data_IF_437177066851
#
_entry.id   IF_437177066851
#
_cell.length_a   1.000
_cell.length_b   1.000
_cell.length_c   1.000
_cell.angle_alpha   90.00
_cell.angle_beta   90.00
_cell.angle_gamma   90.00
#
_symmetry.space_group_name_H-M   'P 1'
#
loop_
_entity.id
_entity.type
_entity.pdbx_description
1 polymer ?
#
# COMPACT_ATOMS: atom_id res chain seq x y z
N UNK A 1 16.85 -1.07 35.12
CA UNK A 1 15.43 -0.28 34.69
C UNK A 1 15.95 1.46 34.59
N UNK A 2 16.47 2.36 35.10
CA UNK A 2 16.59 3.64 35.45
C UNK A 2 17.46 4.02 34.09
N UNK A 3 18.58 3.57 33.36
CA UNK A 3 19.24 3.22 32.24
C UNK A 3 18.45 3.91 30.51
N UNK A 4 17.46 2.93 30.86
CA UNK A 4 16.70 2.83 29.39
C UNK A 4 15.73 3.96 29.17
N UNK A 5 15.43 4.20 30.13
CA UNK A 5 13.96 5.46 30.03
C UNK A 5 14.93 7.08 30.01
N UNK A 6 16.44 7.32 30.21
CA UNK A 6 17.12 8.38 29.98
C UNK A 6 17.48 8.41 28.62
N UNK A 7 17.98 7.38 27.72
CA UNK A 7 18.17 7.42 26.63
C UNK A 7 17.20 7.20 25.78
N UNK A 8 16.27 7.49 25.96
CA UNK A 8 14.87 7.70 24.56
C UNK A 8 14.67 9.03 24.99
N UNK A 9 14.69 9.41 26.22
CA UNK A 9 14.04 11.18 26.75
C UNK A 9 15.25 11.95 26.05
N UNK A 10 16.49 11.33 26.71
CA UNK A 10 17.78 12.17 25.64
C UNK A 10 17.11 12.56 24.03
N UNK A 11 16.87 11.15 23.47
CA UNK A 11 16.83 11.05 21.72
C UNK A 11 15.43 12.16 21.55
N UNK A 12 14.43 11.99 22.42
CA UNK A 12 12.87 12.62 22.45
C UNK A 12 13.70 14.29 22.14
N UNK A 13 14.44 14.88 23.41
CA UNK A 13 14.96 15.67 23.13
C UNK A 13 15.46 16.36 22.08
N UNK A 14 16.50 15.71 21.55
CA UNK A 14 17.18 15.66 20.73
C UNK A 14 16.39 15.89 19.02
N UNK A 15 15.58 15.20 19.19
CA UNK A 15 14.75 15.07 17.97
C UNK A 15 13.72 16.28 18.09
N UNK A 16 13.17 16.43 19.11
CA UNK A 16 12.07 18.09 19.04
C UNK A 16 12.77 19.16 19.02
N UNK A 17 14.15 19.30 19.31
CA UNK A 17 15.00 20.72 18.43
C UNK A 17 15.64 20.33 17.72
N UNK A 18 15.82 19.41 16.96
CA UNK A 18 15.88 19.30 15.73
C UNK A 18 14.93 19.88 14.70
N UNK A 19 13.71 19.55 15.38
CA UNK A 19 12.48 19.82 14.66
C UNK A 19 11.89 21.01 14.79
N UNK A 20 12.84 22.00 15.32
CA UNK A 20 12.81 23.69 15.88
C UNK A 20 10.90 23.39 16.81
N UNK A 21 10.50 21.97 17.63
CA UNK A 21 9.49 22.19 18.41
C UNK A 21 10.10 22.18 19.53
N UNK A 22 8.33 22.48 20.44
CA UNK A 22 8.66 22.26 21.88
C UNK A 22 8.59 21.36 22.73
N UNK A 23 8.93 20.98 24.01
CA UNK A 23 9.01 19.68 24.64
C UNK A 23 7.23 19.62 25.54
N UNK A 24 7.16 18.75 25.45
CA UNK A 24 5.51 18.44 25.60
C UNK A 24 5.46 17.14 26.88
N UNK A 25 5.45 17.57 27.92
CA UNK A 25 4.87 16.21 29.19
C UNK A 25 4.01 15.38 28.56
N UNK A 26 3.49 14.93 28.05
CA UNK A 26 2.75 14.38 27.04
C UNK A 26 3.08 12.93 26.21
N UNK A 27 4.31 13.82 25.50
CA UNK A 27 5.07 13.32 24.65
C UNK A 27 5.77 12.32 25.14
N UNK A 28 7.01 12.74 26.20
CA UNK A 28 7.73 12.65 27.31
C UNK A 28 6.92 11.20 27.72
N UNK A 29 5.80 11.70 28.23
CA UNK A 29 5.07 10.21 28.88
C UNK A 29 4.62 8.78 27.71
N UNK A 30 4.30 9.25 26.53
CA UNK A 30 3.78 8.20 25.74
C UNK A 30 5.10 7.81 25.12
N UNK A 31 6.18 8.43 25.09
CA UNK A 31 7.75 7.97 24.36
C UNK A 31 8.02 6.71 26.15
N UNK A 32 8.07 6.99 27.14
CA UNK A 32 8.47 6.26 27.90
C UNK A 32 7.45 5.16 27.71
N UNK A 33 5.87 5.06 27.82
CA UNK A 33 5.09 4.23 27.75
C UNK A 33 5.10 3.25 26.70
N UNK A 34 5.80 3.35 25.43
CA UNK A 34 5.86 2.92 24.06
C UNK A 34 7.23 2.44 24.38
N UNK A 35 8.53 2.93 24.90
CA UNK A 35 9.82 1.96 25.22
C UNK A 35 9.31 0.77 25.78
N UNK A 36 8.74 1.10 27.36
CA UNK A 36 8.72 0.26 28.59
C UNK A 36 7.65 -0.86 28.02
N UNK A 37 6.77 -0.64 27.02
CA UNK A 37 5.59 -1.98 26.25
C UNK A 37 6.64 -2.64 25.56
N UNK A 38 7.60 -1.29 24.11
CA UNK A 38 8.07 -2.55 23.52
C UNK A 38 9.46 -3.77 24.31
N UNK A 39 9.90 -3.05 25.50
CA UNK A 39 11.22 -3.89 26.32
C UNK A 39 10.63 -5.15 27.02
N UNK A 40 8.63 -4.91 27.57
CA UNK A 40 7.90 -6.17 28.13
C UNK A 40 7.47 -6.46 27.23
N UNK A 41 6.99 -6.73 25.93
CA UNK A 41 6.53 -7.27 24.55
C UNK A 41 5.50 -7.32 25.40
N UNK A 42 4.60 -6.16 25.78
CA UNK A 42 3.36 -5.64 26.47
C UNK A 42 2.50 -4.91 25.44
N UNK A 43 1.28 -5.20 25.41
CA UNK A 43 0.11 -4.44 24.49
C UNK A 43 -0.05 -3.08 25.33
N UNK A 44 -0.20 -1.40 24.54
CA UNK A 44 -0.70 -0.19 24.80
C UNK A 44 -1.10 0.11 24.20
N UNK A 45 -1.98 0.99 24.92
CA UNK A 45 -3.56 1.33 24.39
C UNK A 45 -3.18 2.84 24.32
N UNK A 46 -2.60 3.77 23.67
CA UNK A 46 -2.68 5.69 24.00
C UNK A 46 -3.62 6.21 23.47
N UNK A 47 -4.22 7.03 24.53
CA UNK A 47 -5.14 7.99 23.70
C UNK A 47 -4.20 9.75 23.72
N UNK A 48 -4.07 10.04 22.55
CA UNK A 48 -3.22 11.36 22.50
C UNK A 48 -4.34 11.96 21.73
N UNK A 49 -4.38 13.66 22.29
CA UNK A 49 -4.63 14.72 21.19
C UNK A 49 -4.10 15.13 20.03
N UNK A 50 -4.99 16.13 19.47
CA UNK A 50 -4.20 16.74 18.34
C UNK A 50 -3.22 17.33 18.48
N UNK A 51 -1.96 17.48 18.33
CA UNK A 51 -0.92 18.27 18.46
C UNK A 51 -0.12 17.85 19.80
N UNK A 52 -0.28 16.87 20.32
CA UNK A 52 0.38 16.66 21.09
C UNK A 52 2.15 15.88 20.96
N UNK A 53 1.94 15.75 19.68
CA UNK A 53 3.53 15.48 18.82
C UNK A 53 3.82 13.83 19.13
N UNK A 54 2.61 13.17 18.85
CA UNK A 54 2.33 11.56 18.77
C UNK A 54 3.30 11.08 17.89
N UNK A 55 3.43 11.24 16.63
CA UNK A 55 4.42 10.77 15.85
C UNK A 55 6.09 10.46 16.47
N UNK A 56 6.49 11.29 17.40
CA UNK A 56 7.74 11.38 17.70
C UNK A 56 7.82 10.46 19.03
N UNK A 57 6.35 10.82 19.87
CA UNK A 57 6.28 9.87 20.73
C UNK A 57 6.33 8.19 20.92
N UNK A 58 5.63 7.98 19.52
CA UNK A 58 6.07 6.35 19.10
C UNK A 58 7.03 6.41 18.29
N UNK A 59 7.86 7.12 17.68
CA UNK A 59 8.88 7.32 16.53
C UNK A 59 10.10 6.73 17.28
N UNK A 60 10.38 7.72 18.26
CA UNK A 60 11.71 8.11 18.79
C UNK A 60 11.67 6.26 20.03
N UNK A 61 10.92 6.09 20.27
CA UNK A 61 11.22 4.52 20.85
C UNK A 61 11.85 3.87 20.01
N UNK A 62 10.43 3.30 19.00
CA UNK A 62 10.50 2.46 17.98
C UNK A 62 12.27 2.46 17.51
N UNK A 63 12.89 3.40 16.94
CA UNK A 63 13.96 3.50 16.55
C UNK A 63 15.25 3.07 17.48
N UNK A 64 14.74 3.98 18.78
CA UNK A 64 15.91 3.51 20.11
C UNK A 64 15.81 2.09 19.87
N UNK A 65 14.61 1.09 19.93
CA UNK A 65 14.60 -0.37 20.12
C UNK A 65 15.30 -1.09 18.94
N UNK A 66 15.07 -0.62 17.87
CA UNK A 66 16.19 -1.25 16.40
C UNK A 66 17.18 -1.06 16.52
N UNK A 67 17.70 0.13 17.33
CA UNK A 67 19.31 0.52 17.65
C UNK A 67 19.59 -0.77 18.53
N UNK A 68 19.29 -1.07 19.57
CA UNK A 68 19.19 -1.45 20.51
C UNK A 68 19.49 -3.23 20.00
N UNK A 69 18.15 -3.50 19.53
CA UNK A 69 17.93 -5.29 19.92
C UNK A 69 18.48 -5.92 18.62
N UNK A 70 18.32 -4.61 17.30
CA UNK A 70 18.63 -5.31 16.21
C UNK A 70 16.63 -6.19 15.43
N UNK A 71 16.04 -5.60 16.07
CA UNK A 71 14.76 -6.51 15.61
C UNK A 71 14.05 -5.12 14.96
N UNK A 72 13.50 -5.38 13.90
CA UNK A 72 12.53 -4.47 12.83
C UNK A 72 10.85 -4.23 14.21
N UNK A 73 10.34 -2.65 13.91
CA UNK A 73 9.48 -2.14 13.63
C UNK A 73 8.15 -2.35 12.60
N UNK A 74 7.75 -2.15 12.98
CA UNK A 74 6.32 -2.16 11.38
C UNK A 74 5.81 -0.68 12.28
N UNK A 75 5.44 0.70 11.48
CA UNK A 75 4.31 1.23 11.39
C UNK A 75 3.26 1.66 10.92
N UNK A 76 2.28 1.32 11.41
CA UNK A 76 0.75 1.24 10.44
C UNK A 76 0.40 2.43 10.49
N UNK A 77 -0.07 3.54 9.16
CA UNK A 77 -0.79 4.64 9.40
C UNK A 77 -2.73 4.22 8.85
N UNK A 78 -3.26 5.39 9.21
CA UNK A 78 -4.66 5.04 8.76
C UNK A 78 -4.57 5.68 6.82
N UNK A 79 -3.87 6.33 6.95
CA UNK A 79 -3.56 7.44 5.50
C UNK A 79 -2.32 7.74 4.65
N UNK A 80 -1.88 7.97 3.33
CA UNK A 80 -1.16 7.83 2.87
C UNK A 80 -0.31 9.22 2.97
N UNK A 81 -1.33 9.88 3.14
CA UNK A 81 -1.06 11.61 4.00
C UNK A 81 0.15 11.29 5.28
N UNK A 82 -0.30 10.60 6.41
CA UNK A 82 0.42 10.41 7.28
C UNK A 82 1.61 9.78 7.24
N UNK A 83 1.66 8.43 6.22
CA UNK A 83 2.86 7.37 5.66
C UNK A 83 3.74 8.78 5.26
N UNK A 84 3.15 9.60 3.64
CA UNK A 84 4.65 10.65 2.97
C UNK A 84 5.03 11.20 4.03
N UNK A 85 4.30 11.93 5.31
CA UNK A 85 4.81 12.87 6.17
C UNK A 85 6.18 11.66 7.21
N UNK A 86 5.48 10.78 7.65
CA UNK A 86 6.00 10.06 8.56
C UNK A 86 7.92 9.76 7.39
N UNK A 87 7.82 9.17 6.66
CA UNK A 87 8.65 8.65 5.61
C UNK A 87 9.52 9.72 5.10
N UNK A 88 9.13 11.40 3.92
CA UNK A 88 9.91 12.11 3.92
C UNK A 88 10.11 13.04 5.07
N UNK A 89 9.68 13.48 5.95
CA UNK A 89 9.99 14.42 7.21
C UNK A 89 10.43 13.67 8.07
N UNK A 90 9.37 13.00 8.97
CA UNK A 90 9.86 12.57 10.51
C UNK A 90 10.88 11.61 10.34
N UNK A 91 11.09 10.67 10.15
CA UNK A 91 12.24 9.59 10.11
C UNK A 91 13.55 9.75 9.64
N UNK A 92 13.10 10.86 8.38
CA UNK A 92 14.93 11.28 7.78
C UNK A 92 15.45 12.66 8.78
N UNK A 93 14.86 13.09 9.32
CA UNK A 93 14.76 14.16 10.34
C UNK A 93 15.77 13.32 11.71
N UNK A 94 14.77 12.69 12.17
CA UNK A 94 15.15 11.57 13.26
C UNK A 94 16.36 11.09 13.51
N UNK A 95 16.17 9.93 12.15
CA UNK A 95 17.35 9.19 11.82
C UNK A 95 18.60 9.70 11.67
N UNK A 96 18.80 10.90 10.79
CA UNK A 96 20.21 11.66 10.86
C UNK A 96 20.06 12.58 12.52
N UNK A 97 19.94 12.80 13.43
CA UNK A 97 19.86 13.12 14.69
C UNK A 97 20.04 12.26 15.53
N UNK A 98 19.40 10.90 15.84
CA UNK A 98 19.88 9.56 16.35
C UNK A 98 21.00 8.92 16.17
N UNK A 99 22.01 8.87 14.30
CA UNK A 99 22.81 8.73 13.95
C UNK A 99 23.90 9.74 14.64
N UNK A 100 23.83 10.99 14.81
CA UNK A 100 24.83 11.90 14.95
C UNK A 100 24.76 11.70 16.44
N UNK A 101 23.94 10.98 17.23
CA UNK A 101 24.41 10.81 18.90
C UNK A 101 24.45 9.14 18.99
N UNK A 102 24.19 7.97 18.17
CA UNK A 102 24.90 7.01 18.72
C UNK A 102 25.38 6.49 17.40
N UNK A 103 25.97 7.19 16.45
CA UNK A 103 26.74 6.66 15.82
C UNK A 103 26.63 6.02 14.74
N UNK A 104 25.21 5.37 14.92
CA UNK A 104 24.32 4.29 13.81
C UNK A 104 23.27 4.88 13.51
N UNK A 105 23.02 4.97 11.96
CA UNK A 105 21.54 5.65 11.35
C UNK A 105 21.23 4.31 11.10
N UNK A 106 19.97 4.23 11.80
CA UNK A 106 18.45 3.12 11.71
C UNK A 106 17.81 3.86 10.05
N UNK A 107 17.55 2.22 9.41
CA UNK A 107 17.68 2.77 7.83
C UNK A 107 15.61 2.56 8.22
N UNK A 108 15.21 3.03 7.28
CA UNK A 108 14.00 2.91 7.17
C UNK A 108 13.33 2.78 5.12
N UNK A 109 12.32 2.31 5.47
CA UNK A 109 11.22 1.46 4.11
C UNK A 109 9.58 1.71 4.49
N UNK A 110 9.27 2.03 2.93
CA UNK A 110 7.87 2.33 2.94
C UNK A 110 7.74 1.05 2.23
N UNK A 111 6.13 -0.11 2.54
CA UNK A 111 6.35 -0.57 2.06
C UNK A 111 4.41 -0.31 1.56
N UNK A 112 4.08 -0.48 0.53
CA UNK A 112 2.58 -0.03 0.29
C UNK A 112 2.22 -1.79 -0.82
N UNK A 113 0.49 -1.89 -0.82
CA UNK A 113 0.48 -3.10 -2.65
C UNK A 113 0.51 -2.66 -2.88
N UNK A 114 0.63 -3.86 -3.69
CA UNK A 114 1.17 -3.85 -5.14
C UNK A 114 0.33 -3.00 -6.17
N UNK A 115 -1.11 -2.38 -5.92
CA UNK A 115 -1.78 -1.33 -6.93
C UNK A 115 -1.22 0.24 -6.86
N UNK A 116 -0.21 0.00 -5.42
CA UNK A 116 0.55 1.80 -5.51
C UNK A 116 1.93 1.58 -6.65
N UNK A 117 2.27 0.81 -7.36
CA UNK A 117 3.55 0.42 -7.73
C UNK A 117 2.77 0.26 -9.02
N UNK A 118 3.75 0.91 -10.33
CA UNK A 118 3.61 0.64 -11.28
C UNK A 118 4.21 -0.45 -12.03
N UNK A 119 3.04 -1.32 -12.80
CA UNK A 119 3.62 -2.74 -13.12
C UNK A 119 4.38 -2.67 -14.49
N UNK A 120 5.61 -2.36 -14.99
CA UNK A 120 6.64 -3.02 -15.97
C UNK A 120 5.77 -3.92 -17.24
N UNK A 121 5.82 -5.26 -16.70
CA UNK A 121 4.78 -5.76 -17.21
C UNK A 121 3.54 -5.51 -18.38
N UNK A 122 2.50 -5.05 -17.30
CA UNK A 122 1.59 -4.57 -17.70
C UNK A 122 1.57 -3.57 -18.72
N UNK A 123 2.55 -2.35 -17.89
CA UNK A 123 2.98 -1.37 -18.97
C UNK A 123 3.22 -1.99 -20.63
N UNK A 124 4.42 -2.34 -20.54
CA UNK A 124 4.82 -3.19 -21.88
C UNK A 124 3.74 -3.94 -22.53
N UNK A 125 2.07 -4.20 -22.31
CA UNK A 125 1.60 -5.13 -22.97
C UNK A 125 1.52 -6.63 -22.77
N UNK A 126 1.99 -7.07 -21.24
CA UNK A 126 2.32 -8.11 -21.04
C UNK A 126 1.14 -9.12 -20.94
N UNK A 127 0.00 -8.63 -20.22
CA UNK A 127 -1.29 -8.84 -19.86
C UNK A 127 -2.09 -8.91 -21.02
N UNK A 128 -2.82 -10.67 -21.04
CA UNK A 128 -3.98 -11.15 -21.85
C UNK A 128 -5.06 -10.15 -21.60
N UNK A 129 -5.28 -9.25 -22.82
CA UNK A 129 -6.99 -8.20 -23.36
C UNK A 129 -6.03 -6.93 -23.04
N UNK A 130 -4.74 -6.83 -22.59
CA UNK A 130 -4.12 -5.65 -23.04
C UNK A 130 -4.38 -4.85 -24.36
N UNK A 131 -4.82 -6.07 -25.20
CA UNK A 131 -4.84 -5.43 -26.96
C UNK A 131 -5.99 -4.68 -27.27
N UNK A 132 -6.35 -3.61 -26.26
CA UNK A 132 -6.88 -2.17 -26.81
C UNK A 132 -5.80 -1.27 -26.00
N UNK A 133 -5.25 -1.74 -24.83
CA UNK A 133 -3.96 -0.88 -24.21
C UNK A 133 -2.96 -0.94 -25.39
N UNK A 134 -2.23 -2.18 -26.37
CA UNK A 134 -2.04 -2.60 -27.31
C UNK A 134 -1.20 -1.37 -28.69
N UNK A 135 -2.98 -1.19 -28.31
CA UNK A 135 -3.12 0.08 -29.66
C UNK A 135 -2.42 1.08 -29.37
N UNK A 136 -1.61 1.27 -28.39
CA UNK A 136 -0.91 2.49 -27.82
C UNK A 136 0.87 2.18 -28.20
N UNK A 137 0.87 1.36 -28.87
CA UNK A 137 2.49 0.99 -29.41
C UNK A 137 2.79 1.92 -30.20
N UNK A 138 3.08 3.42 -29.64
CA UNK A 138 3.59 4.02 -29.89
C UNK A 138 5.18 3.94 -30.37
N UNK A 139 5.61 3.03 -30.31
CA UNK A 139 6.69 2.89 -30.96
C UNK A 139 7.18 2.32 -32.12
N UNK A 140 5.94 1.71 -32.55
CA UNK A 140 6.47 0.71 -34.22
C UNK A 140 5.86 1.45 -35.66
N UNK A 141 4.55 2.51 -35.13
CA UNK A 141 4.21 2.81 -36.36
C UNK A 141 3.66 4.49 -36.43
N UNK A 142 4.60 5.28 -36.65
CA UNK A 142 4.85 6.77 -36.84
C UNK A 142 4.52 7.68 -37.79
N UNK A 143 4.52 6.27 -39.13
CA UNK A 143 4.31 6.74 -40.95
C UNK A 143 2.92 6.59 -40.84
N UNK A 144 1.49 5.76 -40.50
CA UNK A 144 0.27 5.30 -40.28
C UNK A 144 -0.78 6.48 -40.46
N UNK A 145 -0.80 6.88 -38.56
CA UNK A 145 -2.25 7.65 -38.26
C UNK A 145 -1.65 9.21 -38.15
N UNK A 146 -0.76 9.73 -39.21
CA UNK A 146 -1.59 11.30 -39.17
C UNK A 146 -2.80 11.55 -39.33
N UNK A 147 -3.02 12.30 -38.06
CA UNK A 147 -4.50 13.11 -37.90
C UNK A 147 -5.99 12.56 -36.56
N UNK A 148 -5.24 11.88 -35.65
CA UNK A 148 -6.09 11.98 -34.49
C UNK A 148 -5.47 12.61 -33.25
N UNK A 149 -6.69 13.35 -32.61
CA UNK A 149 -6.00 14.04 -31.18
C UNK A 149 -6.23 12.63 -30.13
N UNK A 150 -4.39 12.50 -29.60
CA UNK A 150 -4.83 11.71 -28.18
C UNK A 150 -6.26 11.59 -27.18
N UNK A 151 -6.16 10.82 -27.00
CA UNK A 151 -6.97 10.84 -25.56
C UNK A 151 -6.38 11.43 -24.47
N UNK A 152 -7.22 12.09 -23.33
CA UNK A 152 -6.68 12.60 -22.09
C UNK A 152 -6.22 10.64 -21.53
N UNK A 153 -6.46 9.87 -21.82
CA UNK A 153 -5.76 8.66 -20.82
C UNK A 153 -5.31 8.20 -22.15
N UNK A 154 -4.69 8.44 -23.38
CA UNK A 154 -3.20 8.21 -23.88
C UNK A 154 -2.48 8.90 -23.45
N UNK A 155 -2.19 10.39 -23.50
CA UNK A 155 -1.32 11.05 -22.87
C UNK A 155 -0.64 10.94 -21.33
N UNK A 156 -2.16 10.46 -20.83
CA UNK A 156 -1.63 10.19 -19.25
C UNK A 156 -1.29 8.73 -19.03
N UNK A 157 -1.25 8.17 -20.09
CA UNK A 157 -0.19 6.65 -20.03
C UNK A 157 1.48 6.85 -20.70
N UNK A 158 1.18 7.68 -21.91
CA UNK A 158 2.66 7.90 -22.41
C UNK A 158 3.34 8.88 -21.04
N UNK A 159 2.99 9.52 -20.48
CA UNK A 159 3.51 10.11 -19.38
C UNK A 159 3.98 9.33 -18.19
N UNK A 160 2.98 8.02 -18.05
CA UNK A 160 3.41 6.96 -16.94
C UNK A 160 4.58 6.36 -17.75
N UNK A 161 4.72 5.87 -18.70
CA UNK A 161 5.80 5.34 -19.33
C UNK A 161 7.30 5.98 -19.12
N UNK A 162 7.30 7.66 -20.06
CA UNK A 162 8.02 7.96 -19.45
C UNK A 162 8.64 8.28 -18.16
N UNK A 163 7.47 8.57 -17.31
CA UNK A 163 8.25 8.53 -15.46
C UNK A 163 8.90 7.34 -15.05
N UNK A 164 7.84 5.96 -15.45
CA UNK A 164 8.45 4.76 -15.34
C UNK A 164 10.02 4.55 -15.74
N UNK A 165 10.27 5.38 -16.68
CA UNK A 165 12.23 4.93 -16.94
C UNK A 165 12.81 5.56 -15.90
N UNK A 166 12.42 6.60 -15.49
CA UNK A 166 13.21 7.96 -14.50
C UNK A 166 12.89 7.35 -13.28
N UNK A 167 11.99 6.75 -12.85
CA UNK A 167 11.38 6.58 -11.32
C UNK A 167 12.45 6.08 -10.39
N UNK A 168 12.66 5.85 -9.20
CA UNK A 168 13.65 5.06 -8.62
C UNK A 168 12.71 4.19 -7.74
N UNK A 169 11.23 3.91 -7.65
CA UNK A 169 10.20 4.07 -6.90
C UNK A 169 9.38 3.17 -7.47
N UNK A 170 8.87 3.89 -8.77
CA UNK A 170 7.73 3.17 -9.08
C UNK A 170 6.57 3.62 -8.43
N UNK A 171 6.32 4.19 -7.49
CA UNK A 171 5.27 4.39 -6.11
C UNK A 171 4.35 5.74 -7.08
N UNK A 172 3.25 5.05 -7.22
CA UNK A 172 1.89 6.29 -7.80
C UNK A 172 1.92 7.62 -7.18
N UNK A 173 2.14 7.75 -5.66
CA UNK A 173 2.29 9.13 -5.06
C UNK A 173 3.51 10.03 -5.63
N UNK A 174 4.53 9.33 -6.08
CA UNK A 174 5.89 10.50 -6.41
C UNK A 174 5.70 10.70 -8.21
N UNK A 175 4.57 10.43 -8.43
CA UNK A 175 3.72 10.55 -9.93
C UNK A 175 3.22 12.14 -9.58
N UNK A 176 4.28 13.36 -10.30
CA UNK A 176 3.51 14.24 -10.22
C UNK A 176 3.84 15.01 -11.35
N UNK A 177 2.42 15.72 -11.83
CA UNK A 177 0.63 15.57 -11.70
C UNK A 177 0.55 13.86 -11.73
N UNK A 178 -0.02 13.63 -10.38
CA UNK A 178 -0.96 12.26 -10.53
C UNK A 178 -1.77 12.46 -11.90
N UNK A 179 -2.40 10.90 -11.47
CA UNK A 179 -3.55 10.37 -13.11
C UNK A 179 -4.24 9.81 -12.41
N UNK A 180 -5.55 9.93 -13.44
CA UNK A 180 -7.31 9.23 -12.65
C UNK A 180 -6.60 7.77 -12.04
N UNK A 181 -7.89 7.47 -11.65
CA UNK A 181 -7.18 5.95 -10.84
C UNK A 181 -8.00 5.24 -11.90
N UNK A 182 -8.75 5.04 -13.06
CA UNK A 182 -9.20 4.83 -13.99
C UNK A 182 -7.89 4.61 -14.74
N UNK A 183 -7.00 5.64 -15.24
CA UNK A 183 -5.40 5.12 -16.00
C UNK A 183 -4.41 4.47 -14.92
N UNK A 184 -4.70 4.51 -13.89
CA UNK A 184 -3.83 4.06 -13.44
C UNK A 184 -4.13 2.93 -13.09
N UNK A 185 -5.49 2.18 -12.99
CA UNK A 185 -5.88 0.70 -12.90
C UNK A 185 -5.35 -0.13 -14.62
N UNK A 186 -4.88 0.59 -15.74
CA UNK A 186 -4.76 0.25 -16.93
C UNK A 186 -2.68 -0.07 -16.68
N UNK A 187 -2.25 0.22 -15.73
CA UNK A 187 -0.55 -0.19 -16.20
C UNK A 187 -0.59 -0.33 -14.36
N UNK A 188 -0.97 -1.01 -13.29
CA UNK A 188 -0.78 -1.25 -12.20
C UNK A 188 -1.43 -2.76 -12.21
N UNK A 189 -1.49 -3.45 -11.11
CA UNK A 189 -2.19 -4.83 -10.89
C UNK A 189 -2.32 -5.15 -9.16
N UNK A 190 -3.15 -5.87 -8.86
CA UNK A 190 -3.13 -6.29 -7.66
C UNK A 190 -2.37 -7.81 -7.93
N UNK A 191 -2.36 -8.33 -5.81
CA UNK A 191 -1.51 -9.53 -6.09
C UNK A 191 -2.24 -10.58 -6.46
N UNK A 192 -3.26 -10.71 -7.08
CA UNK A 192 -4.29 -12.08 -7.51
C UNK A 192 -3.67 -11.56 -9.34
N UNK A 193 -3.76 -10.83 -9.94
CA UNK A 193 -3.26 -10.77 -11.36
C UNK A 193 -1.78 -10.70 -11.42
N UNK A 194 -0.95 -10.61 -10.27
CA UNK A 194 0.18 -10.55 -10.49
C UNK A 194 1.27 -11.71 -10.57
N UNK A 195 1.82 -12.07 -11.40
CA UNK A 195 2.57 -13.18 -12.38
C UNK A 195 3.37 -13.55 -11.02
N UNK A 196 3.68 -12.70 -10.25
CA UNK A 196 4.80 -13.17 -8.96
C UNK A 196 6.51 -13.34 -9.54
N UNK A 197 6.53 -14.72 -9.19
CA UNK A 197 8.28 -14.68 -9.54
C UNK A 197 8.36 -15.10 -10.85
N UNK A 198 7.28 -15.73 -11.68
CA UNK A 198 7.33 -15.99 -13.00
C UNK A 198 6.98 -15.07 -14.25
N UNK A 199 6.91 -13.76 -13.47
CA UNK A 199 6.84 -12.64 -14.40
C UNK A 199 7.99 -12.01 -14.85
N UNK A 200 8.32 -11.74 -16.45
CA UNK A 200 9.38 -11.56 -16.94
C UNK A 200 10.23 -10.17 -16.70
N UNK A 201 9.44 -9.81 -15.67
CA UNK A 201 9.97 -8.17 -15.51
C UNK A 201 10.41 -8.55 -13.86
N UNK A 202 10.54 -9.31 -13.37
CA UNK A 202 10.60 -9.37 -11.83
C UNK A 202 11.93 -9.20 -11.44
N UNK A 203 13.05 -8.99 -11.65
CA UNK A 203 14.34 -8.19 -11.86
C UNK A 203 13.97 -6.86 -11.12
N UNK A 204 13.29 -6.40 -12.11
CA UNK A 204 12.97 -4.52 -12.15
C UNK A 204 11.63 -4.31 -11.71
N UNK A 205 10.84 -5.24 -11.47
CA UNK A 205 9.59 -4.73 -10.26
C UNK A 205 9.77 -4.03 -9.23
N UNK A 206 9.02 -2.29 -9.22
CA UNK A 206 9.14 -1.75 -8.20
C UNK A 206 8.42 -2.33 -6.95
N UNK A 207 7.82 -3.22 -6.85
CA UNK A 207 6.91 -3.49 -5.62
C UNK A 207 7.54 -4.70 -5.33
N UNK A 208 8.42 -5.24 -5.78
CA UNK A 208 9.29 -6.24 -5.28
C UNK A 208 11.04 -5.96 -4.48
N UNK A 209 11.34 -5.23 -5.38
CA UNK A 209 12.01 -3.87 -4.82
C UNK A 209 11.73 -2.85 -3.58
N UNK A 210 10.56 -2.53 -3.28
CA UNK A 210 10.15 -2.18 -2.01
C UNK A 210 10.00 -3.27 -1.52
N UNK A 211 9.55 -4.79 -1.44
CA UNK A 211 9.57 -5.49 -0.48
C UNK A 211 10.33 -6.06 0.03
N UNK A 212 12.11 -6.19 -0.84
CA UNK A 212 13.33 -6.35 -0.25
C UNK A 212 13.76 -4.96 0.26
N UNK A 213 13.38 -3.95 -0.10
CA UNK A 213 14.10 -2.77 0.97
C UNK A 213 13.55 -2.71 2.34
N UNK A 214 12.29 -2.88 2.50
CA UNK A 214 11.47 -2.87 3.29
C UNK A 214 11.99 -4.28 4.80
N UNK A 215 12.39 -5.85 3.94
CA UNK A 215 13.38 -6.49 4.42
C UNK A 215 14.83 -6.31 5.16
N UNK A 216 14.96 -5.14 4.55
CA UNK A 216 16.58 -4.89 4.81
C UNK A 216 16.53 -3.76 6.03
N UNK A 217 15.27 -2.94 6.13
CA UNK A 217 15.02 -1.66 6.54
C UNK A 217 14.84 -2.29 8.14
N UNK A 218 15.18 -1.26 9.19
CA UNK A 218 14.94 -1.13 10.66
C UNK A 218 13.30 -0.80 10.96
N UNK A 219 13.10 0.03 10.29
CA UNK A 219 11.94 0.85 10.49
C UNK A 219 10.97 0.76 8.93
N UNK A 220 9.98 -0.19 8.95
CA UNK A 220 8.66 -0.06 7.63
C UNK A 220 7.53 0.60 8.09
N UNK A 221 7.61 1.58 7.29
CA UNK A 221 6.04 2.15 7.33
C UNK A 221 4.85 1.77 6.25
N UNK A 222 3.54 1.64 6.52
CA UNK A 222 2.77 0.74 5.83
C UNK A 222 1.51 0.82 6.45
N UNK A 223 0.54 0.76 5.50
CA UNK A 223 -0.90 1.21 5.83
C UNK A 223 -1.80 0.03 6.42
N UNK A 224 -2.85 0.74 7.15
CA UNK A 224 -3.76 -0.58 8.00
C UNK A 224 -4.24 -1.78 6.72
N UNK A 225 -4.35 -1.23 5.58
CA UNK A 225 -5.05 -2.47 4.68
C UNK A 225 -4.29 -3.64 4.49
N UNK A 226 -3.30 -3.23 4.34
CA UNK A 226 -1.54 -4.33 4.17
C UNK A 226 -1.74 -5.31 5.43
N UNK A 227 -1.38 -4.60 6.59
CA UNK A 227 -1.57 -5.34 7.86
C UNK A 227 -2.59 -6.20 8.15
N UNK A 228 -4.01 -5.44 7.78
CA UNK A 228 -4.93 -6.42 7.40
C UNK A 228 -4.77 -7.93 6.85
N UNK A 229 -4.45 -7.62 5.59
CA UNK A 229 -4.18 -8.47 4.62
C UNK A 229 -2.83 -9.78 5.31
N UNK A 230 -1.80 -8.58 5.64
CA UNK A 230 -0.71 -9.66 6.84
C UNK A 230 -1.46 -10.92 8.02
N UNK A 231 -2.48 -9.99 8.44
CA UNK A 231 -2.86 -10.75 10.14
C UNK A 231 -3.91 -12.12 8.91
N UNK A 232 -4.15 -12.36 7.75
CA UNK A 232 -4.91 -13.37 7.37
C UNK A 232 -3.83 -14.39 6.96
N UNK A 233 -2.84 -14.28 7.17
CA UNK A 233 -2.13 -15.32 7.27
C UNK A 233 -1.69 -16.84 6.22
N UNK A 234 -2.53 -15.57 5.05
CA UNK A 234 -2.74 -16.53 3.76
C UNK A 234 -0.71 -16.24 2.77
N UNK A 235 -0.90 -15.04 2.72
CA UNK A 235 0.72 -14.79 2.46
C UNK A 235 1.38 -13.75 3.23
N UNK A 236 2.90 -14.53 3.34
CA UNK A 236 3.78 -13.14 4.42
C UNK A 236 3.96 -11.78 3.42
N UNK A 237 3.12 -10.35 3.60
CA UNK A 237 3.61 -9.72 2.45
C UNK A 237 4.65 -9.01 3.62
N UNK A 238 4.66 -8.49 5.23
CA UNK A 238 5.24 -7.75 5.86
C UNK A 238 6.67 -8.31 5.71
N UNK A 239 7.86 -7.89 6.19
CA UNK A 239 8.99 -8.63 6.80
C UNK A 239 9.02 -8.91 7.89
N UNK A 240 9.72 -10.26 8.82
CA UNK A 240 9.84 -10.09 10.60
C UNK A 240 9.69 -9.40 10.79
N UNK A 241 9.35 -8.98 12.10
CA UNK A 241 8.96 -7.95 13.10
C UNK A 241 8.79 -8.46 14.26
N UNK A 242 8.84 -7.69 15.35
CA UNK A 242 8.71 -8.15 16.73
C UNK A 242 8.04 -6.80 17.16
N UNK A 243 7.44 -5.87 16.84
CA UNK A 243 6.47 -5.06 16.97
C UNK A 243 6.01 -4.07 15.99
N UNK A 244 4.73 -3.72 16.73
CA UNK A 244 3.88 -3.18 15.06
C UNK A 244 3.21 -1.88 16.08
N UNK A 245 3.07 -0.32 15.44
CA UNK A 245 2.76 0.53 16.40
C UNK A 245 1.58 1.05 14.94
N UNK A 246 0.56 0.52 15.62
CA UNK A 246 -0.80 1.00 14.82
C UNK A 246 -1.24 2.84 15.06
N UNK A 247 -1.11 3.76 14.22
CA UNK A 247 -1.02 5.53 14.47
C UNK A 247 -3.04 5.63 13.62
N UNK A 248 -3.64 6.38 14.55
CA UNK A 248 -4.58 6.36 14.14
C UNK A 248 -5.74 5.29 14.37
N UNK A 249 -5.50 4.31 15.50
CA UNK A 249 -5.69 2.86 15.60
C UNK A 249 -7.63 2.85 15.49
N UNK A 250 -7.96 4.22 15.89
CA UNK A 250 -9.48 4.14 16.01
C UNK A 250 -10.09 3.70 14.55
N UNK A 251 -9.34 3.91 13.06
CA UNK A 251 -9.44 3.59 11.58
C UNK A 251 -9.58 2.15 11.08
N UNK A 252 -8.81 1.37 12.47
CA UNK A 252 -8.05 0.19 11.93
C UNK A 252 -9.27 -0.39 11.98
N UNK A 253 -10.45 -0.43 12.24
CA UNK A 253 -11.51 -1.58 11.72
C UNK A 253 -12.31 -1.13 10.83
N UNK A 254 -12.29 -0.11 10.22
CA UNK A 254 -12.92 0.20 9.29
C UNK A 254 -12.14 0.06 7.79
N UNK A 255 -11.08 0.16 7.99
CA UNK A 255 -9.83 -0.29 6.80
C UNK A 255 -9.39 -1.67 6.62
N UNK A 256 -9.38 -2.39 8.38
CA UNK A 256 -9.56 -4.13 8.14
C UNK A 256 -10.81 -4.50 7.30
N UNK A 257 -12.43 -4.36 7.42
CA UNK A 257 -13.61 -4.43 7.08
C UNK A 257 -13.00 -4.13 5.87
N UNK A 258 -13.42 -3.01 5.50
CA UNK A 258 -12.60 -2.78 3.76
C UNK A 258 -12.01 -3.32 3.20
N UNK A 259 -10.57 -3.58 3.18
CA UNK A 259 -9.91 -4.50 3.04
C UNK A 259 -10.24 -6.32 2.73
N UNK A 260 -10.66 -6.81 4.14
CA UNK A 260 -11.53 -8.33 3.74
C UNK A 260 -12.68 -7.85 3.43
N UNK A 261 -13.65 -7.34 2.67
CA UNK A 261 -14.52 -6.78 1.76
C UNK A 261 -14.64 -7.60 0.44
N UNK A 262 -15.39 -8.70 -0.03
CA UNK A 262 -15.11 -8.96 -1.41
C UNK A 262 -16.22 -8.20 -2.31
N UNK A 263 -16.45 -7.86 -3.24
CA UNK A 263 -17.58 -7.27 -4.07
C UNK A 263 -17.96 -7.95 -5.43
N UNK A 264 -19.48 -8.40 -5.25
CA UNK A 264 -19.50 -9.12 -6.75
C UNK A 264 -20.55 -8.21 -7.54
N UNK A 265 -20.20 -7.67 -8.67
CA UNK A 265 -21.05 -6.73 -9.12
C UNK A 265 -21.24 -7.09 -10.93
N UNK A 266 -21.93 -6.83 -11.78
CA UNK A 266 -22.24 -6.64 -12.58
C UNK A 266 -21.29 -6.84 -13.51
N UNK A 267 -20.63 -5.68 -13.25
CA UNK A 267 -19.51 -5.11 -14.57
C UNK A 267 -18.62 -6.17 -13.88
N UNK A 268 -18.20 -6.99 -12.58
CA UNK A 268 -16.86 -7.66 -12.79
C UNK A 268 -17.62 -8.92 -13.28
N UNK A 269 -18.73 -9.61 -13.10
CA UNK A 269 -19.48 -11.23 -14.01
C UNK A 269 -18.92 -10.71 -15.25
N UNK A 270 -19.69 -9.34 -16.17
CA UNK A 270 -18.93 -9.13 -17.05
C UNK A 270 -17.48 -9.32 -17.84
N UNK A 271 -16.99 -8.97 -16.98
CA UNK A 271 -15.32 -9.01 -17.12
C UNK A 271 -14.62 -10.24 -17.09
N UNK A 272 -15.49 -11.25 -16.31
CA UNK A 272 -15.27 -12.44 -16.11
C UNK A 272 -15.55 -13.19 -17.46
N UNK A 273 -16.89 -12.66 -18.01
CA UNK A 273 -17.35 -13.34 -18.83
C UNK A 273 -16.70 -13.12 -20.57
N UNK A 274 -15.91 -11.68 -20.60
CA UNK A 274 -15.16 -11.34 -21.71
C UNK A 274 -14.26 -11.92 -21.84
N UNK A 275 -13.44 -11.87 -20.19
CA UNK A 275 -11.59 -12.43 -20.45
C UNK A 275 -11.70 -13.91 -20.66
N UNK A 276 -13.20 -14.81 -20.21
CA UNK A 276 -13.06 -15.90 -20.31
C UNK A 276 -13.35 -16.32 -22.07
N UNK A 277 -13.91 -15.12 -22.73
CA UNK A 277 -13.90 -15.47 -24.38
C UNK A 277 -12.87 -15.41 -24.99
N UNK A 278 -11.82 -14.46 -24.18
CA UNK A 278 -10.48 -14.08 -25.12
C UNK A 278 -9.44 -14.99 -24.93
N UNK A 279 -9.05 -15.75 -23.15
CA UNK A 279 -7.99 -16.55 -22.95
C UNK A 279 -8.52 -18.19 -22.87
N UNK A 280 -9.54 -18.27 -22.46
CA UNK A 280 -9.48 -19.72 -22.46
C UNK A 280 -10.30 -20.63 -23.55
N UNK A 281 -10.74 -22.09 -23.29
CA UNK A 281 -10.90 -22.78 -24.44
C UNK A 281 -12.57 -23.18 -23.94
N UNK A 282 -13.20 -21.72 -23.36
CA UNK A 282 -14.40 -21.80 -22.84
C UNK A 282 -15.14 -22.20 -24.28
N UNK A 283 -16.48 -23.27 -24.23
CA UNK A 283 -17.15 -23.31 -25.75
C UNK A 283 -18.34 -22.16 -25.58
N UNK A 284 -18.84 -21.92 -26.71
CA UNK A 284 -19.95 -20.09 -26.92
C UNK A 284 -20.47 -20.44 -26.26
N UNK A 285 -21.42 -21.82 -25.87
CA UNK A 285 -22.48 -22.26 -24.56
C UNK A 285 -22.10 -21.45 -23.77
N UNK A 286 -21.10 -22.10 -22.94
CA UNK A 286 -20.11 -21.64 -21.75
C UNK A 286 -20.41 -20.38 -21.33
N UNK A 287 -20.08 -19.33 -22.51
CA UNK A 287 -19.74 -18.17 -22.38
C UNK A 287 -20.85 -17.29 -22.32
N UNK A 288 -21.46 -18.00 -23.40
CA UNK A 288 -23.59 -17.30 -23.49
C UNK A 288 -24.15 -17.78 -22.05
N UNK A 289 -24.05 -18.84 -21.24
CA UNK A 289 -24.72 -18.79 -19.97
C UNK A 289 -23.84 -17.91 -19.11
N UNK A 290 -22.17 -18.06 -18.82
CA UNK A 290 -21.83 -16.74 -17.72
C UNK A 290 -22.44 -15.67 -18.17
N UNK A 291 -22.70 -14.93 -19.44
CA UNK A 291 -23.14 -13.40 -19.83
C UNK A 291 -24.66 -13.19 -18.97
N UNK A 292 -25.42 -14.62 -19.54
CA UNK A 292 -26.57 -14.52 -19.18
C UNK A 292 -27.25 -14.88 -17.50
N UNK A 293 -26.45 -15.14 -17.14
CA UNK A 293 -26.24 -15.14 -15.37
C UNK A 293 -25.95 -13.85 -14.76
N UNK A 294 -24.91 -13.34 -15.29
CA UNK A 294 -24.78 -11.81 -14.94
C UNK A 294 -25.57 -11.12 -15.18
N UNK A 295 -26.67 -11.05 -16.54
CA UNK A 295 -27.87 -9.84 -16.71
C UNK A 295 -28.57 -10.80 -15.55
N UNK A 296 -28.93 -11.40 -15.35
CA UNK A 296 -29.85 -12.39 -14.16
C UNK A 296 -29.65 -11.67 -12.78
N UNK A 297 -28.14 -11.91 -12.61
CA UNK A 297 -27.82 -11.01 -11.44
C UNK A 297 -28.25 -9.88 -11.29
N UNK A 298 -28.03 -8.98 -12.07
CA UNK A 298 -27.98 -7.77 -12.05
C UNK A 298 -29.54 -7.46 -12.24
N UNK A 299 -30.48 -8.07 -12.57
CA UNK A 299 -31.75 -8.08 -12.47
C UNK A 299 -32.40 -8.11 -11.21
N UNK A 300 -32.49 -9.27 -10.48
CA UNK A 300 -32.16 -9.71 -9.18
C UNK A 300 -31.67 -8.51 -8.29
N UNK A 301 -30.50 -7.98 -8.69
CA UNK A 301 -30.04 -7.31 -7.56
C UNK A 301 -31.15 -5.87 -7.36
N UNK A 302 -31.50 -5.28 -8.49
CA UNK A 302 -32.67 -4.64 -9.26
C UNK A 302 -33.65 -4.31 -8.50
N UNK A 303 -34.38 -5.77 -8.01
CA UNK A 303 -35.55 -6.35 -7.14
C UNK A 303 -34.71 -5.77 -6.15
N UNK A 304 -34.28 -6.34 -5.36
CA UNK A 304 -33.94 -5.97 -4.38
C UNK A 304 -33.37 -4.83 -3.47
N UNK A 305 -34.05 -4.23 -2.44
CA UNK A 305 -33.76 -2.91 -1.60
C UNK A 305 -32.56 -3.14 -1.12
N UNK A 306 -31.80 -2.19 -1.36
CA UNK A 306 -30.50 -1.83 -0.95
C UNK A 306 -30.25 -2.05 0.84
N UNK A 307 -29.65 -3.15 1.43
CA UNK A 307 -29.56 -3.23 2.70
C UNK A 307 -28.66 -4.65 3.39
N UNK A 308 -28.63 -4.87 4.80
CA UNK A 308 -28.27 -5.97 5.01
C UNK A 308 -28.95 -7.32 4.31
N UNK A 309 -28.29 -7.98 3.60
CA UNK A 309 -28.89 -9.68 3.40
C UNK A 309 -28.58 -10.38 4.60
N UNK A 310 -29.78 -10.61 5.63
CA UNK A 310 -29.62 -11.45 6.82
C UNK A 310 -29.40 -12.81 6.13
N UNK A 311 -30.60 -13.29 5.06
CA UNK A 311 -30.46 -14.56 4.26
C UNK A 311 -30.32 -14.51 2.77
N UNK A 312 -29.44 -15.49 2.21
CA UNK A 312 -29.35 -15.08 0.95
C UNK A 312 -30.21 -15.55 0.23
N UNK A 313 -30.57 -14.71 -1.00
CA UNK A 313 -31.92 -14.73 -1.67
C UNK A 313 -31.84 -16.05 -2.54
N UNK A 314 -32.48 -16.93 -2.63
CA UNK A 314 -33.23 -18.12 -3.88
C UNK A 314 -32.86 -17.74 -5.47
N UNK A 315 -33.18 -16.44 -5.45
CA UNK A 315 -33.21 -15.68 -7.27
C UNK A 315 -31.21 -15.09 -7.19
N UNK A 316 -30.73 -15.17 -6.23
CA UNK A 316 -29.23 -14.81 -6.36
C UNK A 316 -28.98 -15.81 -6.00
N UNK A 317 -28.87 -17.32 -5.40
CA UNK A 317 -28.37 -18.36 -5.48
C UNK A 317 -28.16 -19.22 -6.69
N UNK A 318 -28.85 -19.47 -8.00
CA UNK A 318 -29.01 -19.87 -8.85
C UNK A 318 -28.41 -19.28 -9.94
#
# INVERSE_FOLDING_TARGET
>A
MNHMSSDVEQLLDAAVDALGGTHREGQTTMAQAVSSALDNQTHLLVQAGTGTGKSLGYLVPSVEYTLRTGDRVIISTATLALQSQIIQRDLPRLTKTVGGITGRKPTSAVLKGRRNYVCLHKLGGGYPGDEESALFDVGADIEGHRGGSMTATEAEIARIREWADATATGDRDDLVPGVSDRTWSLVSVNSFDCLGSTCPMFEECFAERAKNTAADSDIVVTNHALLAIEAQGEQSVLPEHSAVVIDEAHELRDRVTGALTGAITHALLSAVASTAKKHTAATANTIQALTKASDQFATALEEHEPGLLRVWPEDLGD
#
